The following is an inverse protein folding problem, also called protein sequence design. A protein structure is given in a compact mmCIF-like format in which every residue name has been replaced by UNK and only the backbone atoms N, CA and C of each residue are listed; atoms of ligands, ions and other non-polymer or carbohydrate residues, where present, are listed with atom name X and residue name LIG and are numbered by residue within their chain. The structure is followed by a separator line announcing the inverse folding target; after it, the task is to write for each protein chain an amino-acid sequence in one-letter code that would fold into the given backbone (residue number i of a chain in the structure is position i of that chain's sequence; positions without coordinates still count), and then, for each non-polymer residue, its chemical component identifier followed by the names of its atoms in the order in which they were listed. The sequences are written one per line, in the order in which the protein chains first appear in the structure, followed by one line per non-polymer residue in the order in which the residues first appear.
data_IF_694787526865
#
_entry.id   IF_694787526865
#
_cell.length_a   1.000
_cell.length_b   1.000
_cell.length_c   1.000
_cell.angle_alpha   90.00
_cell.angle_beta   90.00
_cell.angle_gamma   90.00
#
_symmetry.space_group_name_H-M   'P 1'
#
loop_
_entity.id
_entity.type
_entity.pdbx_description
1 polymer ?
#
# COMPACT_ATOMS: atom_id res chain seq x y z
N UNK A 1 -25.76 5.28 -4.76
CA UNK A 1 -24.83 5.93 -4.76
C UNK A 1 -23.36 6.01 -4.08
N UNK A 2 -22.33 6.72 -4.38
CA UNK A 2 -20.91 6.51 -3.89
C UNK A 2 -20.96 7.41 -2.50
N UNK A 3 -22.30 8.12 -2.08
CA UNK A 3 -22.87 8.86 -1.04
C UNK A 3 -23.42 7.84 -0.20
N UNK A 4 -24.43 7.04 -0.77
CA UNK A 4 -25.22 6.32 0.57
C UNK A 4 -24.17 5.10 1.11
N UNK A 5 -23.08 4.71 -0.02
CA UNK A 5 -21.92 3.73 0.58
C UNK A 5 -21.29 4.24 1.71
N UNK A 6 -20.74 5.18 1.61
CA UNK A 6 -19.85 6.01 2.39
C UNK A 6 -20.59 6.52 3.66
N UNK A 7 -21.93 6.59 3.88
CA UNK A 7 -23.19 6.94 4.81
C UNK A 7 -23.38 5.26 5.64
N UNK A 8 -23.29 4.39 4.98
CA UNK A 8 -23.94 2.89 4.92
C UNK A 8 -22.07 2.52 6.13
N UNK A 9 -21.28 2.89 5.85
CA UNK A 9 -19.79 2.66 6.33
C UNK A 9 -19.98 3.36 7.44
N UNK A 10 -20.50 4.65 7.47
CA UNK A 10 -20.68 5.33 8.71
C UNK A 10 -21.66 5.25 9.72
N UNK A 11 -22.84 4.43 9.57
CA UNK A 11 -23.52 4.11 10.46
C UNK A 11 -23.12 3.03 11.00
N UNK A 12 -21.98 1.99 10.18
CA UNK A 12 -21.94 0.60 10.61
C UNK A 12 -20.39 1.00 11.46
N UNK A 13 -20.29 1.95 11.90
CA UNK A 13 -19.16 2.11 12.15
C UNK A 13 -19.18 3.09 13.89
N UNK A 14 -18.36 2.34 14.76
CA UNK A 14 -19.01 2.53 16.18
C UNK A 14 -18.36 4.09 16.75
N UNK A 15 -19.40 4.56 17.39
CA UNK A 15 -18.89 6.01 17.48
C UNK A 15 -17.66 6.20 18.23
N UNK A 16 -16.77 4.95 18.91
CA UNK A 16 -15.83 5.13 19.32
C UNK A 16 -14.27 4.70 18.72
N UNK A 17 -14.57 4.70 16.91
CA UNK A 17 -13.11 4.61 15.91
C UNK A 17 -12.62 6.02 16.48
N UNK A 18 -11.20 5.41 15.85
CA UNK A 18 -10.23 7.09 15.69
C UNK A 18 -11.03 7.23 14.21
N UNK A 19 -10.76 9.00 14.27
CA UNK A 19 -11.58 9.61 13.44
C UNK A 19 -10.27 9.10 11.87
N UNK A 20 -8.86 9.22 12.11
CA UNK A 20 -7.61 8.97 10.94
C UNK A 20 -8.15 7.85 10.85
N UNK A 21 -8.63 6.77 11.14
CA UNK A 21 -8.90 5.42 10.84
C UNK A 21 -10.52 5.21 9.69
N UNK A 22 -11.08 5.99 10.33
CA UNK A 22 -12.27 6.16 10.02
C UNK A 22 -12.31 6.63 8.44
N UNK A 23 -11.57 7.80 8.31
CA UNK A 23 -11.34 8.30 7.05
C UNK A 23 -10.72 7.36 6.07
N UNK A 24 -10.04 6.62 6.43
CA UNK A 24 -8.82 6.13 5.81
C UNK A 24 -9.76 4.47 5.13
N UNK A 25 -10.90 4.36 6.16
CA UNK A 25 -11.88 2.72 5.76
C UNK A 25 -12.67 3.61 5.20
N UNK A 26 -13.26 5.23 4.66
CA UNK A 26 -14.21 5.78 3.38
C UNK A 26 -13.45 5.50 2.59
N UNK A 27 -11.75 5.24 2.24
CA UNK A 27 -11.25 5.14 1.04
C UNK A 27 -11.76 4.45 0.19
N UNK A 28 -11.75 2.88 1.03
CA UNK A 28 -12.24 1.53 0.58
C UNK A 28 -12.98 1.20 -0.18
N UNK A 29 -14.49 1.91 -0.38
CA UNK A 29 -15.23 1.54 -1.61
C UNK A 29 -15.11 2.48 -2.82
N UNK A 30 -14.33 4.03 -2.28
CA UNK A 30 -13.77 4.54 -3.74
C UNK A 30 -12.31 3.73 -4.49
N UNK A 31 -11.61 2.96 -3.72
CA UNK A 31 -10.92 2.16 -4.30
C UNK A 31 -11.11 1.13 -4.99
N UNK A 32 -12.24 0.29 -4.52
CA UNK A 32 -12.79 -0.72 -5.46
C UNK A 32 -13.33 0.02 -6.80
N UNK A 33 -14.11 1.14 -7.18
CA UNK A 33 -14.73 1.92 -7.92
C UNK A 33 -13.75 1.85 -8.91
N UNK A 34 -12.42 2.47 -8.47
CA UNK A 34 -11.15 2.83 -9.78
C UNK A 34 -10.74 1.65 -9.75
N UNK A 35 -10.43 0.42 -9.02
CA UNK A 35 -9.94 -0.73 -9.93
C UNK A 35 -11.47 -1.26 -11.03
N UNK A 36 -12.49 -1.51 -10.07
CA UNK A 36 -13.61 -1.67 -11.47
C UNK A 36 -13.15 -0.92 -12.72
N UNK A 37 -12.87 0.24 -12.34
CA UNK A 37 -12.62 1.39 -13.46
C UNK A 37 -11.37 0.49 -14.61
N UNK A 38 -10.06 0.83 -14.02
CA UNK A 38 -8.96 0.20 -14.52
C UNK A 38 -8.90 -1.27 -15.01
N UNK A 39 -9.60 -2.50 -14.31
CA UNK A 39 -10.04 -3.54 -15.10
C UNK A 39 -10.82 -4.04 -15.59
N UNK A 40 -11.72 -3.20 -15.61
CA UNK A 40 -12.63 -3.71 -17.00
C UNK A 40 -12.96 -2.64 -18.41
N UNK A 41 -11.36 -1.82 -18.12
CA UNK A 41 -11.08 -0.78 -19.15
C UNK A 41 -10.21 -1.40 -20.13
N UNK A 42 -10.30 -1.46 -21.30
CA UNK A 42 -9.41 -2.43 -22.50
C UNK A 42 -8.04 -1.87 -22.23
N UNK A 43 -7.86 -0.57 -22.23
CA UNK A 43 -6.54 0.48 -22.14
C UNK A 43 -5.46 -0.17 -21.01
N UNK A 44 -6.41 0.12 -19.51
CA UNK A 44 -5.94 0.12 -18.45
C UNK A 44 -5.90 -1.07 -17.71
N UNK A 45 -6.43 -2.38 -18.21
CA UNK A 45 -6.52 -3.71 -17.42
C UNK A 45 -5.40 -4.31 -17.71
N UNK A 46 -4.12 -3.87 -18.32
CA UNK A 46 -2.66 -4.38 -18.55
C UNK A 46 -1.54 -3.80 -16.96
N UNK A 47 -2.59 -3.00 -16.79
CA UNK A 47 -1.95 -2.15 -15.42
C UNK A 47 -1.64 -3.42 -14.26
N UNK A 48 -0.51 -3.11 -13.67
CA UNK A 48 0.28 -3.98 -12.22
C UNK A 48 -0.17 -3.16 -11.09
N UNK A 49 -0.93 -3.73 -10.10
CA UNK A 49 -1.68 -3.54 -8.87
C UNK A 49 -0.72 -3.81 -8.77
N UNK A 50 -0.01 -3.03 -7.12
CA UNK A 50 1.11 -2.86 -6.27
C UNK A 50 0.35 -2.48 -4.81
N UNK A 51 1.67 -2.29 -4.20
CA UNK A 51 1.60 -1.26 -3.07
C UNK A 51 0.91 -1.95 -1.92
N UNK A 52 0.44 -1.43 -0.67
CA UNK A 52 -0.61 -1.59 0.37
C UNK A 52 -1.71 -2.12 -0.01
N UNK A 53 -2.52 -1.21 -0.78
CA UNK A 53 -3.96 -1.95 -1.10
C UNK A 53 -3.83 -2.74 -1.44
N UNK A 54 -2.94 -3.46 -2.51
CA UNK A 54 -2.96 -4.26 -3.61
C UNK A 54 -2.80 -5.95 -2.23
N UNK A 55 -1.89 -5.59 -1.31
CA UNK A 55 -1.50 -6.34 -0.12
C UNK A 55 -2.74 -6.70 0.38
N UNK A 56 -3.39 -5.85 0.91
CA UNK A 56 -5.02 -5.93 1.63
C UNK A 56 -5.97 -6.60 0.71
N UNK A 57 -6.49 -6.01 -0.64
CA UNK A 57 -7.45 -6.70 -1.09
C UNK A 57 -7.63 -8.25 -1.44
N UNK A 58 -6.09 -8.30 -2.20
CA UNK A 58 -5.52 -9.61 -2.97
C UNK A 58 -5.16 -10.64 -1.95
N UNK A 59 -4.06 -9.96 -0.92
CA UNK A 59 -3.45 -10.92 0.14
C UNK A 59 -3.73 -11.13 1.29
N UNK A 60 -5.00 -10.36 1.78
CA UNK A 60 -5.37 -10.23 3.08
C UNK A 60 -4.22 -9.79 4.32
N UNK A 61 -3.97 -8.64 3.87
CA UNK A 61 -2.49 -7.82 4.75
C UNK A 61 -3.79 -6.85 5.85
N UNK A 62 -3.70 -7.24 7.56
CA UNK A 62 -4.65 -7.09 8.19
C UNK A 62 -4.83 -5.37 8.80
N UNK A 63 -4.09 -4.30 8.14
CA UNK A 63 -4.08 -3.19 7.98
C UNK A 63 -5.21 -2.47 6.64
N UNK A 64 -5.46 -0.96 7.18
CA UNK A 64 -5.85 -0.39 6.19
C UNK A 64 -4.76 0.08 5.49
N UNK A 65 -5.28 0.47 3.79
CA UNK A 65 -4.32 1.50 3.04
C UNK A 65 -5.13 2.52 2.08
N UNK A 66 -4.13 3.65 1.90
CA UNK A 66 -5.41 4.69 1.45
C UNK A 66 -5.12 5.47 -0.08
N UNK A 67 -3.88 4.63 -0.13
CA UNK A 67 -3.53 4.81 -1.92
C UNK A 67 -4.11 3.67 -2.59
N UNK A 68 -4.11 3.70 -4.24
CA UNK A 68 -3.80 2.68 -5.28
C UNK A 68 -2.68 2.89 -5.66
N UNK A 69 -2.18 2.17 -6.05
CA UNK A 69 -0.79 2.12 -6.99
C UNK A 69 -0.37 1.26 -7.85
N UNK A 70 0.04 1.74 -9.38
CA UNK A 70 0.50 0.74 -10.62
C UNK A 70 1.27 1.48 -11.21
N UNK A 71 2.39 -0.20 -11.40
CA UNK A 71 3.12 0.06 -12.41
C UNK A 71 2.57 -0.43 -13.56
N UNK A 72 2.99 0.17 -14.59
CA UNK A 72 2.70 0.24 -16.34
C UNK A 72 3.84 -0.10 -17.22
N UNK A 73 3.77 -1.36 -17.69
CA UNK A 73 5.05 -1.72 -18.75
C UNK A 73 5.20 -0.70 -19.46
N UNK A 74 6.10 0.21 -19.87
CA UNK A 74 6.71 1.33 -20.75
C UNK A 74 5.72 2.68 -20.11
N UNK A 75 5.07 3.38 -21.15
CA UNK A 75 5.16 4.84 -20.52
C UNK A 75 3.82 5.51 -20.30
N UNK A 76 3.64 5.70 -19.03
CA UNK A 76 2.28 5.73 -18.46
C UNK A 76 1.48 6.94 -19.31
N UNK A 77 0.52 7.13 -20.13
CA UNK A 77 -0.45 8.27 -20.20
C UNK A 77 -1.45 8.49 -19.14
N UNK A 78 -1.01 9.10 -18.28
CA UNK A 78 -1.96 9.96 -17.39
C UNK A 78 -2.84 10.86 -17.56
N UNK A 79 -2.59 11.70 -18.09
CA UNK A 79 -3.66 12.43 -19.04
C UNK A 79 -4.84 11.86 -19.56
N UNK A 80 -4.84 10.79 -20.30
CA UNK A 80 -6.29 9.76 -20.92
C UNK A 80 -6.78 9.03 -19.92
N UNK A 81 -5.56 8.77 -18.88
CA UNK A 81 -6.24 7.73 -17.61
C UNK A 81 -6.87 8.48 -16.67
N UNK A 82 -6.50 10.18 -16.66
CA UNK A 82 -7.94 11.18 -15.44
C UNK A 82 -8.52 11.58 -16.59
N UNK A 83 -8.74 11.93 -18.22
CA UNK A 83 -10.00 12.42 -18.21
C UNK A 83 -10.83 10.99 -18.29
N UNK A 84 -10.96 9.74 -18.90
CA UNK A 84 -11.74 8.49 -19.01
C UNK A 84 -12.18 8.26 -17.08
N UNK A 85 -11.15 8.56 -16.34
CA UNK A 85 -11.85 7.88 -15.20
C UNK A 85 -12.98 9.25 -14.89
N UNK A 86 -12.48 10.30 -14.71
CA UNK A 86 -13.81 11.61 -14.72
C UNK A 86 -14.88 11.15 -15.32
N UNK A 87 -15.28 10.47 -16.73
CA UNK A 87 -15.98 10.17 -17.78
C UNK A 87 -16.92 9.38 -16.77
N UNK A 88 -16.27 7.86 -16.26
CA UNK A 88 -16.52 6.74 -15.71
C UNK A 88 -17.58 7.24 -14.37
N UNK A 89 -16.63 8.30 -13.24
CA UNK A 89 -17.38 8.63 -12.28
C UNK A 89 -18.55 9.51 -12.41
N UNK A 90 -18.39 10.25 -13.73
CA UNK A 90 -19.89 11.22 -13.76
C UNK A 90 -20.65 10.57 -14.19
N UNK A 91 -20.20 9.68 -15.34
CA UNK A 91 -21.85 9.22 -16.14
C UNK A 91 -21.66 7.53 -15.71
N UNK A 92 -21.20 6.69 -15.50
CA UNK A 92 -21.27 5.47 -14.58
C UNK A 92 -21.65 5.45 -13.47
N UNK A 93 -21.21 6.21 -12.24
CA UNK A 93 -21.28 6.51 -10.94
C UNK A 93 -22.10 7.26 -10.56
N UNK A 94 -22.58 8.42 -11.50
CA UNK A 94 -23.17 9.08 -11.53
C UNK A 94 -23.02 10.42 -10.25
N UNK A 95 -21.38 10.40 -9.95
CA UNK A 95 -21.23 11.53 -9.21
C UNK A 95 -20.38 12.60 -9.69
N UNK A 96 -21.02 13.89 -9.99
CA UNK A 96 -20.48 14.62 -10.54
C UNK A 96 -19.80 15.77 -9.62
N UNK A 97 -19.65 15.78 -8.55
CA UNK A 97 -18.92 16.76 -7.62
C UNK A 97 -17.32 16.45 -7.47
N UNK A 98 -16.88 15.11 -8.05
CA UNK A 98 -15.44 14.31 -8.19
C UNK A 98 -14.12 15.77 -8.72
N UNK A 99 -13.75 16.01 -8.38
CA UNK A 99 -12.13 16.84 -8.89
C UNK A 99 -10.94 15.96 -8.82
N UNK A 100 -10.16 16.25 -10.10
CA UNK A 100 -8.95 15.71 -9.60
C UNK A 100 -7.60 16.97 -9.46
N UNK A 101 -6.15 16.63 -9.37
CA UNK A 101 -5.08 16.95 -8.93
C UNK A 101 -3.90 16.01 -9.56
N UNK A 102 -3.22 16.39 -10.84
CA UNK A 102 -1.92 15.95 -11.12
C UNK A 102 -0.78 16.37 -10.45
N UNK A 103 -0.07 15.55 -10.15
CA UNK A 103 1.39 16.01 -9.14
C UNK A 103 2.21 16.68 -10.37
N UNK A 104 2.98 17.67 -9.87
CA UNK A 104 3.89 18.16 -10.83
C UNK A 104 5.00 16.93 -11.64
N UNK A 105 5.21 16.13 -11.18
CA UNK A 105 6.12 15.00 -11.37
C UNK A 105 4.78 14.04 -12.66
N UNK A 106 3.86 14.34 -12.86
CA UNK A 106 2.90 13.73 -13.73
C UNK A 106 2.34 12.35 -13.30
N UNK A 107 3.03 11.55 -12.40
CA UNK A 107 3.02 9.82 -12.07
C UNK A 107 1.65 10.12 -10.51
N UNK A 108 1.14 10.88 -9.67
CA UNK A 108 0.12 11.11 -9.47
C UNK A 108 -1.08 11.70 -9.27
N UNK A 109 -2.05 10.83 -9.38
CA UNK A 109 -3.35 11.57 -9.36
C UNK A 109 -4.05 11.43 -8.46
N UNK A 110 -4.72 12.64 -7.73
CA UNK A 110 -5.55 12.81 -6.25
C UNK A 110 -7.07 13.22 -6.75
N UNK A 111 -8.27 12.48 -6.29
CA UNK A 111 -9.35 12.38 -6.62
C UNK A 111 -9.83 12.95 -4.98
N UNK A 112 -10.67 13.85 -5.60
CA UNK A 112 -11.04 14.80 -4.63
C UNK A 112 -12.59 14.62 -4.63
N UNK A 113 -12.95 13.80 -2.99
CA UNK A 113 -14.48 13.68 -3.20
C UNK A 113 -15.27 14.58 -2.21
N UNK A 114 -15.71 15.60 -2.33
CA UNK A 114 -16.08 16.69 -1.21
C UNK A 114 -17.21 16.17 -0.10
N UNK A 115 -17.17 15.39 0.21
CA UNK A 115 -18.01 14.04 1.12
C UNK A 115 -18.16 14.20 2.62
N UNK A 116 -17.19 14.92 3.12
CA UNK A 116 -17.10 14.88 4.22
C UNK A 116 -17.70 15.43 5.37
N UNK A 117 -18.72 16.99 4.57
CA UNK A 117 -19.07 17.21 5.27
C UNK A 117 -20.59 16.94 5.54
N UNK A 118 -21.02 16.39 4.43
CA UNK A 118 -22.37 15.59 4.53
C UNK A 118 -22.48 14.56 5.56
N UNK A 119 -21.24 13.64 5.76
CA UNK A 119 -20.84 12.74 6.49
C UNK A 119 -20.68 12.75 7.44
N UNK A 120 -21.18 14.49 8.23
CA UNK A 120 -20.79 14.68 9.73
C UNK A 120 -19.12 14.73 10.55
N UNK A 121 -18.13 14.78 9.63
CA UNK A 121 -16.96 14.71 9.63
C UNK A 121 -16.14 15.85 9.65
N UNK A 122 -16.92 16.79 9.46
CA UNK A 122 -16.23 18.69 9.17
C UNK A 122 -16.78 19.07 10.32
N UNK A 123 -16.26 19.26 11.54
CA UNK A 123 -16.77 19.98 12.81
C UNK A 123 -16.60 21.92 12.52
N UNK A 124 -14.96 21.89 12.06
CA UNK A 124 -14.93 23.13 11.90
C UNK A 124 -14.83 24.43 10.39
N UNK A 125 -14.31 24.90 10.80
CA UNK A 125 -14.39 25.99 9.21
C UNK A 125 -12.88 25.47 8.87
N UNK A 126 -11.91 25.05 9.26
CA UNK A 126 -10.56 24.98 9.34
C UNK A 126 -10.43 23.18 9.05
N UNK A 127 -11.10 22.29 9.21
CA UNK A 127 -11.05 21.01 8.59
C UNK A 127 -11.60 20.80 6.88
N UNK A 128 -10.96 20.19 6.17
CA UNK A 128 -11.15 19.92 4.82
C UNK A 128 -12.29 18.93 4.77
N UNK A 129 -13.44 19.82 3.91
CA UNK A 129 -14.58 18.95 3.29
C UNK A 129 -14.37 17.62 2.53
N UNK A 130 -13.11 17.60 1.99
CA UNK A 130 -12.30 16.86 1.11
C UNK A 130 -12.08 15.29 1.55
N UNK A 131 -12.85 14.00 1.13
CA UNK A 131 -11.81 13.12 0.86
C UNK A 131 -11.26 12.79 0.11
N UNK A 132 -9.62 12.66 -0.04
CA UNK A 132 -9.09 11.92 -0.51
C UNK A 132 -8.50 10.77 -1.29
N UNK A 133 -8.42 10.42 -2.37
CA UNK A 133 -7.82 9.20 -2.77
C UNK A 133 -6.96 9.39 -3.70
N UNK A 134 -5.40 8.61 -3.90
CA UNK A 134 -4.65 9.38 -4.37
C UNK A 134 -4.17 8.00 -5.06
N UNK A 135 -4.01 8.01 -6.41
CA UNK A 135 -3.20 7.03 -7.53
C UNK A 135 -2.15 7.08 -7.97
N UNK A 136 -1.09 6.24 -7.86
CA UNK A 136 -0.24 6.76 -8.28
C UNK A 136 0.37 5.83 -9.80
N UNK A 137 0.39 6.66 -10.66
CA UNK A 137 0.94 5.10 -11.91
C UNK A 137 2.49 5.66 -12.24
N UNK A 138 3.17 4.88 -12.20
CA UNK A 138 4.55 5.00 -12.60
C UNK A 138 5.06 3.91 -13.74
N UNK A 139 5.76 4.33 -14.54
CA UNK A 139 6.37 3.10 -15.20
C UNK A 139 7.10 1.81 -14.59
N UNK A 140 7.21 1.02 -15.00
CA UNK A 140 7.61 -0.37 -14.21
C UNK A 140 8.85 -0.24 -14.09
N UNK A 141 9.89 0.37 -13.12
CA UNK A 141 11.01 0.29 -12.74
C UNK A 141 12.41 -0.41 -13.06
N UNK A 142 12.19 -1.75 -13.42
CA UNK A 142 12.64 -2.96 -13.58
C UNK A 142 12.68 -4.02 -14.27
N UNK A 143 12.17 -4.08 -14.89
CA UNK A 143 11.49 -5.07 -15.82
C UNK A 143 11.67 -7.04 -15.02
N UNK A 144 11.46 -6.94 -13.79
CA UNK A 144 11.78 -7.53 -13.08
C UNK A 144 11.00 -7.72 -12.19
N UNK A 145 9.67 -8.52 -12.68
CA UNK A 145 8.74 -9.02 -11.23
C UNK A 145 7.57 -10.20 -12.13
N UNK A 146 7.41 -11.13 -11.15
CA UNK A 146 6.43 -12.06 -10.98
C UNK A 146 5.07 -11.43 -11.08
N UNK A 147 3.39 -11.45 -12.01
CA UNK A 147 2.29 -11.06 -11.79
C UNK A 147 1.81 -11.89 -12.23
N UNK A 148 0.04 -12.21 -11.66
CA UNK A 148 -1.07 -12.79 -11.92
C UNK A 148 -1.98 -11.98 -11.37
N UNK A 149 -3.05 -12.69 -12.29
CA UNK A 149 -4.66 -12.51 -12.23
C UNK A 149 -5.57 -12.85 -11.43
N UNK A 150 -5.82 -12.20 -10.67
CA UNK A 150 -6.58 -12.58 -9.78
C UNK A 150 -8.18 -12.45 -9.44
N UNK A 151 -9.19 -12.87 -8.93
CA UNK A 151 -10.69 -12.35 -8.28
C UNK A 151 -10.40 -11.65 -7.84
N UNK A 152 -10.95 -10.18 -7.97
CA UNK A 152 -11.79 -9.56 -7.00
C UNK A 152 -13.04 -8.91 -5.99
N UNK A 153 -13.44 -9.85 -5.62
CA UNK A 153 -14.95 -9.55 -5.15
C UNK A 153 -15.09 -8.35 -4.52
N UNK A 154 -15.71 -7.25 -4.71
CA UNK A 154 -16.43 -5.79 -3.79
C UNK A 154 -17.84 -6.05 -3.64
N UNK A 155 -18.47 -5.05 -2.98
CA UNK A 155 -20.06 -5.18 -2.43
C UNK A 155 -21.11 -5.18 -3.90
N UNK A 156 -20.26 -5.21 -5.07
CA UNK A 156 -21.42 -4.86 -6.13
C UNK A 156 -21.40 -5.57 -7.39
N UNK A 157 -19.38 -6.09 -7.42
CA UNK A 157 -19.10 -6.51 -8.47
C UNK A 157 -17.78 -7.67 -8.57
N UNK A 158 -18.05 -8.45 -8.93
CA UNK A 158 -16.27 -9.21 -9.18
C UNK A 158 -16.07 -8.72 -10.86
N UNK A 159 -14.56 -8.89 -10.78
CA UNK A 159 -13.97 -8.19 -11.92
C UNK A 159 -12.27 -9.56 -11.50
N UNK A 160 -11.58 -9.41 -12.72
CA UNK A 160 -9.70 -10.00 -12.57
C UNK A 160 -9.22 -8.66 -12.84
N UNK A 161 -7.87 -8.61 -11.68
CA UNK A 161 -6.98 -7.41 -11.63
C UNK A 161 -5.77 -8.36 -11.46
N UNK A 162 -4.46 -7.58 -12.65
CA UNK A 162 -3.15 -8.13 -12.09
C UNK A 162 -2.67 -7.48 -11.65
N UNK A 163 -1.48 -8.12 -11.07
CA UNK A 163 -1.22 -7.57 -9.94
C UNK A 163 0.16 -8.03 -9.67
N UNK A 164 0.91 -7.82 -9.11
CA UNK A 164 2.71 -8.47 -8.57
C UNK A 164 2.36 -9.74 -7.81
N UNK A 165 2.84 -10.34 -8.01
CA UNK A 165 2.94 -11.76 -7.06
C UNK A 165 3.84 -11.58 -5.78
N UNK A 166 3.26 -12.25 -4.17
CA UNK A 166 3.66 -11.95 -3.71
C UNK A 166 5.49 -11.75 -3.43
N UNK A 167 6.29 -13.07 -3.83
CA UNK A 167 7.71 -12.57 -4.24
C UNK A 167 8.30 -11.26 -4.56
N UNK A 168 7.88 -10.55 -5.55
CA UNK A 168 7.56 -9.38 -6.28
C UNK A 168 7.32 -8.27 -5.07
N UNK A 169 5.94 -8.14 -4.17
CA UNK A 169 5.77 -7.60 -3.55
C UNK A 169 6.41 -7.50 -2.23
N UNK A 170 6.73 -8.61 -2.01
CA UNK A 170 7.73 -8.70 -0.45
C UNK A 170 9.46 -7.78 -0.95
N UNK A 171 9.63 -8.21 -2.49
CA UNK A 171 10.97 -7.73 -2.32
C UNK A 171 11.09 -6.11 -2.90
N UNK A 172 9.75 -5.64 -3.07
CA UNK A 172 9.28 -3.69 -3.28
C UNK A 172 9.03 -3.52 -2.52
N UNK A 173 8.78 -4.03 -0.80
CA UNK A 173 8.60 -3.71 0.28
C UNK A 173 9.73 -3.63 1.06
N UNK A 174 10.69 -4.69 0.85
CA UNK A 174 11.96 -4.83 1.37
C UNK A 174 12.72 -3.86 0.74
N UNK A 175 12.99 -3.29 -0.24
CA UNK A 175 13.58 -2.18 -1.21
C UNK A 175 12.98 -0.84 -0.60
N UNK A 176 12.02 -1.01 -0.26
CA UNK A 176 10.98 0.32 -0.09
C UNK A 176 11.60 0.37 1.37
N UNK A 177 11.77 -0.10 2.14
CA UNK A 177 12.21 -0.12 3.93
C UNK A 177 13.70 -0.08 3.81
N UNK A 178 14.55 0.19 3.11
CA UNK A 178 15.95 0.16 2.89
C UNK A 178 16.19 1.63 2.44
N UNK A 179 15.40 1.71 0.70
CA UNK A 179 15.94 3.15 0.05
C UNK A 179 14.87 4.41 0.64
N UNK A 180 13.87 4.22 0.89
CA UNK A 180 13.21 5.42 1.69
C UNK A 180 14.14 6.32 3.02
N UNK A 181 14.30 7.62 2.03
CA UNK A 181 14.18 8.88 3.18
C UNK A 181 13.38 9.48 2.69
N UNK A 182 12.11 9.23 3.84
CA UNK A 182 11.03 10.21 3.87
C UNK A 182 11.03 11.34 4.97
N UNK A 183 10.61 12.87 4.34
CA UNK A 183 10.68 13.72 4.65
C UNK A 183 9.39 13.87 5.11
N UNK A 184 8.78 14.18 6.40
CA UNK A 184 7.90 14.50 7.08
C UNK A 184 7.61 16.10 7.16
N UNK A 185 6.61 16.91 6.74
CA UNK A 185 6.85 18.50 6.66
C UNK A 185 8.09 18.99 5.88
N UNK A 186 8.38 20.36 6.68
CA UNK A 186 9.70 21.12 6.00
C UNK A 186 11.11 20.61 6.55
N UNK A 187 10.81 20.24 7.40
CA UNK A 187 12.32 20.15 8.70
C UNK A 187 12.80 18.52 9.00
N UNK A 188 12.18 17.40 8.81
CA UNK A 188 12.43 16.56 9.37
C UNK A 188 12.86 15.22 8.25
N UNK A 189 13.50 14.74 7.81
CA UNK A 189 13.78 13.51 6.90
C UNK A 189 13.85 12.47 7.72
N UNK A 190 12.57 11.70 7.60
CA UNK A 190 12.96 9.95 8.47
C UNK A 190 13.06 9.02 7.83
N UNK A 191 13.72 7.96 8.67
CA UNK A 191 14.27 7.04 7.63
C UNK A 191 13.65 5.64 6.66
N UNK A 192 11.92 6.13 7.89
CA UNK A 192 11.46 4.65 7.23
C UNK A 192 9.71 5.22 7.55
N UNK A 193 8.80 4.77 6.73
CA UNK A 193 7.57 4.70 7.29
C UNK A 193 6.89 3.71 7.82
N UNK A 194 6.15 3.95 9.44
CA UNK A 194 5.49 3.02 9.72
C UNK A 194 4.65 1.58 8.63
N UNK A 195 4.18 2.04 7.91
CA UNK A 195 3.74 1.30 7.55
C UNK A 195 4.94 0.10 6.39
N UNK A 196 5.87 0.78 6.04
CA UNK A 196 6.99 0.02 5.32
C UNK A 196 7.52 -1.02 6.59
N UNK A 197 7.18 -0.59 7.52
CA UNK A 197 7.48 -1.89 8.93
C UNK A 197 6.73 -2.94 9.19
N UNK A 198 4.98 -2.30 9.08
CA UNK A 198 4.33 -3.63 9.53
C UNK A 198 3.94 -4.30 8.26
N UNK A 199 4.01 -3.59 6.99
CA UNK A 199 4.23 -4.57 6.12
C UNK A 199 5.60 -5.89 5.79
N UNK A 200 6.43 -5.15 6.06
CA UNK A 200 7.58 -6.21 5.67
C UNK A 200 7.80 -7.29 7.04
N UNK A 201 6.89 -6.82 8.53
CA UNK A 201 6.73 -7.23 9.28
C UNK A 201 5.85 -8.98 8.80
N UNK A 202 4.51 -8.27 8.22
CA UNK A 202 4.07 -9.54 8.16
C UNK A 202 4.56 -10.20 6.90
N UNK A 203 5.40 -9.56 6.13
CA UNK A 203 5.68 -10.85 4.75
C UNK A 203 6.65 -11.69 5.16
N UNK A 204 7.43 -11.45 6.62
CA UNK A 204 8.43 -12.40 7.39
C UNK A 204 7.69 -13.33 8.13
N UNK A 205 6.57 -12.82 8.83
CA UNK A 205 5.76 -14.29 9.92
C UNK A 205 5.19 -14.83 8.64
N UNK A 206 4.84 -14.49 7.69
CA UNK A 206 3.78 -15.15 6.31
C UNK A 206 4.95 -16.45 5.39
N UNK A 207 6.37 -16.02 5.39
CA UNK A 207 7.68 -16.79 5.23
C UNK A 207 7.66 -17.72 5.89
N UNK A 208 7.85 -17.35 7.79
CA UNK A 208 8.51 -18.15 8.48
C UNK A 208 7.52 -19.23 8.42
N UNK A 209 5.79 -18.75 8.21
CA UNK A 209 4.57 -19.95 8.39
C UNK A 209 4.75 -20.90 7.34
N UNK A 210 5.48 -20.63 6.26
CA UNK A 210 5.63 -21.49 4.72
C UNK A 210 6.80 -21.86 4.99
N UNK A 211 7.51 -22.00 5.96
CA UNK A 211 8.87 -22.51 6.45
C UNK A 211 10.00 -21.73 5.42
N UNK A 212 9.80 -20.97 4.96
CA UNK A 212 11.04 -19.61 4.19
C UNK A 212 10.61 -20.02 3.05
N UNK A 213 9.56 -20.80 2.45
CA UNK A 213 9.01 -21.19 1.03
C UNK A 213 9.32 -19.86 0.10
N UNK A 214 8.63 -18.91 0.78
CA UNK A 214 7.79 -17.50 0.54
C UNK A 214 9.12 -16.67 0.62
N UNK A 215 9.31 -15.76 -0.38
CA UNK A 215 11.06 -15.09 -0.49
C UNK A 215 10.66 -14.11 -1.36
N UNK A 216 11.68 -12.63 -1.02
CA UNK A 216 11.59 -11.87 -1.80
C UNK A 216 12.09 -11.98 -3.03
N UNK A 217 11.86 -11.36 -4.09
CA UNK A 217 12.05 -11.88 -5.78
C UNK A 217 13.59 -11.14 -5.37
N UNK A 218 14.58 -11.48 -5.31
CA UNK A 218 16.07 -11.41 -5.32
C UNK A 218 16.40 -10.26 -6.53
N UNK A 219 16.38 -10.49 -7.95
CA UNK A 219 16.51 -10.39 -8.84
C UNK A 219 16.27 -8.87 -8.81
N UNK A 220 14.91 -8.61 -8.28
CA UNK A 220 14.60 -7.09 -8.18
C UNK A 220 14.75 -6.45 -6.96
N UNK A 221 15.06 -6.96 -5.63
CA UNK A 221 15.10 -6.53 -4.62
C UNK A 221 16.66 -5.45 -4.80
N UNK A 222 18.06 -6.24 -5.84
CA UNK A 222 19.12 -6.14 -5.72
C UNK A 222 19.03 -4.77 -6.97
N UNK A 223 18.44 -5.01 -8.03
CA UNK A 223 18.11 -4.10 -9.38
C UNK A 223 17.64 -3.12 -8.31
N UNK A 224 16.67 -2.89 -7.52
CA UNK A 224 16.03 -1.67 -6.74
C UNK A 224 16.65 -0.93 -5.93
N UNK A 225 18.12 -1.39 -5.32
CA UNK A 225 18.85 -0.81 -4.35
C UNK A 225 20.44 -0.87 -5.16
N UNK A 226 20.67 -1.31 -6.39
CA UNK A 226 21.99 -1.09 -7.06
C UNK A 226 23.05 -1.99 -5.79
N UNK A 227 22.47 -3.17 -5.55
CA UNK A 227 23.11 -3.75 -4.78
C UNK A 227 23.63 -5.89 -4.99
N UNK A 228 24.66 -5.83 -4.77
CA UNK A 228 24.90 -7.47 -4.89
C UNK A 228 25.34 -8.38 -4.64
N UNK A 229 24.38 -8.06 -3.06
CA UNK A 229 24.13 -9.52 -2.53
C UNK A 229 23.14 -9.29 -1.29
N UNK A 230 22.16 -10.39 -1.15
CA UNK A 230 20.88 -10.72 -1.07
C UNK A 230 21.14 -10.40 1.12
N UNK A 231 22.34 -11.46 1.38
CA UNK A 231 22.61 -11.66 3.11
C UNK A 231 23.03 -10.46 3.41
N UNK A 232 23.82 -9.20 2.26
CA UNK A 232 24.11 -7.88 2.76
C UNK A 232 22.74 -7.27 2.73
N UNK A 233 22.15 -7.22 2.48
CA UNK A 233 20.16 -6.17 1.97
C UNK A 233 20.23 -7.08 3.15
N UNK A 234 19.85 -8.06 3.53
CA UNK A 234 19.27 -8.30 4.80
C UNK A 234 19.75 -8.06 6.04
N UNK A 235 20.82 -7.77 6.06
CA UNK A 235 21.86 -6.99 7.31
C UNK A 235 21.80 -5.89 7.23
N UNK A 236 21.73 -4.87 6.57
CA UNK A 236 21.72 -4.17 6.26
C UNK A 236 19.92 -3.51 6.72
N UNK A 237 19.06 -4.54 6.43
CA UNK A 237 17.83 -4.02 7.32
C UNK A 237 17.71 -4.75 8.57
N UNK A 238 18.52 -5.56 9.08
CA UNK A 238 18.27 -5.93 10.14
C UNK A 238 18.95 -4.70 11.27
N UNK A 239 20.09 -3.96 10.87
CA UNK A 239 20.56 -2.91 11.30
C UNK A 239 19.53 -1.82 11.92
N UNK A 240 18.86 -1.59 10.57
CA UNK A 240 18.10 -0.47 10.50
C UNK A 240 16.81 -0.39 10.83
N UNK A 241 16.31 -1.57 11.40
CA UNK A 241 15.18 -2.11 12.09
C UNK A 241 15.36 -2.39 13.58
N UNK A 242 17.18 -2.22 13.91
CA UNK A 242 16.99 -2.66 15.25
C UNK A 242 17.51 -0.55 15.90
N UNK A 243 17.34 0.35 14.92
CA UNK A 243 17.42 1.85 15.10
C UNK A 243 15.77 2.40 14.87
N UNK A 244 14.66 1.40 15.28
CA UNK A 244 13.30 2.09 14.74
C UNK A 244 12.99 2.73 15.82
N UNK A 245 12.64 4.14 15.69
CA UNK A 245 11.86 4.94 16.45
C UNK A 245 10.36 4.18 16.85
N UNK A 246 9.97 3.52 17.89
CA UNK A 246 8.52 2.89 18.05
C UNK A 246 7.53 3.74 18.08
N UNK A 247 7.38 4.83 19.19
CA UNK A 247 6.36 5.73 18.48
C UNK A 247 5.88 6.47 17.45
N UNK A 248 7.18 6.64 16.47
CA UNK A 248 7.08 7.23 15.17
C UNK A 248 6.42 5.95 14.70
N UNK A 249 6.80 4.93 14.73
CA UNK A 249 5.93 3.95 13.93
C UNK A 249 4.27 3.85 14.11
N UNK A 250 4.07 3.42 15.63
CA UNK A 250 2.55 3.91 16.53
C UNK A 250 2.01 5.52 15.45
N UNK A 251 2.94 6.30 15.47
CA UNK A 251 1.92 7.47 14.73
C UNK A 251 1.90 7.76 13.40
N UNK A 252 2.86 6.92 12.65
CA UNK A 252 2.58 6.54 11.34
C UNK A 252 1.03 5.25 11.08
N UNK A 253 0.97 4.55 12.05
CA UNK A 253 0.38 3.55 11.82
C UNK A 253 -1.31 3.73 11.85
N UNK A 254 -1.60 4.71 13.12
CA UNK A 254 -2.87 5.18 13.98
C UNK A 254 -4.04 5.23 12.50
N UNK A 255 -3.46 6.05 11.31
CA UNK A 255 -4.61 5.41 10.40
C UNK A 255 -5.23 4.36 9.62
N UNK A 256 -4.36 3.45 10.05
CA UNK A 256 -4.10 2.57 9.55
C UNK A 256 -4.70 0.95 10.21
N UNK A 257 -4.71 1.37 11.71
CA UNK A 257 -5.36 0.21 12.47
C UNK A 257 -5.98 0.82 13.20
N UNK A 258 -6.93 -0.29 13.47
CA UNK A 258 -8.37 -0.09 14.15
C UNK A 258 -8.44 0.47 15.51
N UNK A 259 -7.70 -0.41 16.61
CA UNK A 259 -7.61 -0.19 17.62
C UNK A 259 -5.90 0.32 18.24
N UNK A 260 -6.24 0.81 19.87
CA UNK A 260 -4.91 1.65 20.06
C UNK A 260 -4.31 0.54 20.71
N UNK A 261 -4.94 -0.46 21.51
CA UNK A 261 -4.29 -1.78 21.88
C UNK A 261 -3.87 -2.42 21.04
N UNK A 262 -4.24 -2.76 19.73
CA UNK A 262 -3.31 -3.64 18.68
C UNK A 262 -2.39 -2.66 18.03
N UNK A 263 -2.10 -1.41 17.95
CA UNK A 263 -1.08 -0.41 17.62
C UNK A 263 -0.17 -0.43 18.22
N UNK A 264 -0.56 -0.48 20.06
CA UNK A 264 0.38 -0.20 20.67
C UNK A 264 1.31 -2.10 21.22
N UNK A 265 0.19 -2.73 21.47
CA UNK A 265 1.11 -3.80 21.15
C UNK A 265 2.06 -4.49 19.63
N UNK A 266 1.70 -4.07 18.65
CA UNK A 266 2.62 -3.95 17.36
C UNK A 266 4.11 -3.08 17.85
N UNK A 267 4.09 -1.84 18.04
CA UNK A 267 4.53 -0.96 18.13
C UNK A 267 6.24 -1.11 19.16
N UNK A 268 5.13 -1.86 20.38
CA UNK A 268 6.22 -1.80 21.51
C UNK A 268 7.38 -2.73 21.76
N UNK A 269 6.72 -3.94 20.52
CA UNK A 269 7.90 -4.77 20.33
C UNK A 269 8.72 -4.85 18.79
N UNK A 270 8.10 -4.14 18.29
CA UNK A 270 8.67 -4.22 16.78
C UNK A 270 10.14 -4.05 16.82
N UNK A 271 10.72 -3.17 17.64
CA UNK A 271 12.15 -2.55 17.76
C UNK A 271 12.83 -4.22 17.86
N UNK A 272 12.56 -4.97 18.54
CA UNK A 272 12.97 -6.58 18.89
C UNK A 272 12.80 -7.59 17.75
N UNK A 273 11.61 -7.65 17.42
CA UNK A 273 10.65 -8.76 16.87
C UNK A 273 11.41 -8.74 14.80
N UNK A 274 11.58 -7.21 14.93
CA UNK A 274 11.78 -7.50 13.27
C UNK A 274 13.29 -7.93 12.95
N UNK A 275 14.05 -6.84 13.86
CA UNK A 275 15.36 -7.75 13.18
C UNK A 275 16.03 -8.84 13.63
N UNK A 276 15.19 -9.78 15.02
CA UNK A 276 15.05 -11.07 14.55
C UNK A 276 14.43 -11.86 13.46
N UNK A 277 13.02 -11.52 13.26
CA UNK A 277 12.86 -11.91 11.96
C UNK A 277 13.89 -11.67 10.68
N UNK A 278 14.48 -10.44 10.34
CA UNK A 278 15.32 -10.56 9.95
C UNK A 278 16.92 -11.37 9.54
N UNK A 279 17.19 -11.62 10.85
CA UNK A 279 18.60 -12.58 10.68
C UNK A 279 17.80 -13.76 10.56
N UNK A 280 16.60 -14.54 11.05
CA UNK A 280 15.87 -15.45 10.95
C UNK A 280 16.43 -16.24 8.93
N UNK A 281 15.60 -14.63 7.89
CA UNK A 281 15.49 -14.91 7.17
C UNK A 281 16.66 -14.91 6.44
N UNK A 282 17.95 -14.54 7.20
CA UNK A 282 19.62 -14.14 6.58
C UNK A 282 19.98 -16.17 6.63
N UNK A 283 19.48 -16.59 7.83
CA UNK A 283 20.09 -17.99 8.18
C UNK A 283 19.42 -18.34 7.11
N UNK A 284 18.14 -18.65 6.97
CA UNK A 284 17.22 -19.06 5.57
C UNK A 284 17.99 -19.14 4.17
N UNK A 285 18.98 -18.24 3.94
CA UNK A 285 19.74 -17.47 2.73
C UNK A 285 20.70 -18.71 2.61
N UNK A 286 21.24 -18.51 3.87
CA UNK A 286 22.52 -19.24 4.13
C UNK A 286 22.86 -20.76 3.88
N UNK A 287 21.60 -21.51 4.33
CA UNK A 287 21.44 -22.50 4.14
C UNK A 287 20.94 -23.01 3.09
N UNK A 288 20.31 -22.19 2.45
CA UNK A 288 19.94 -22.76 0.71
C UNK A 288 21.51 -22.53 -0.14
N UNK A 289 22.33 -21.58 0.22
CA UNK A 289 23.40 -21.46 -0.75
C UNK A 289 24.47 -22.62 -0.72
N UNK A 290 24.52 -23.16 0.76
CA UNK A 290 25.23 -24.37 1.01
C UNK A 290 24.72 -25.34 0.75
N UNK A 291 22.80 -25.80 0.40
CA UNK A 291 22.63 -26.92 0.02
C UNK A 291 22.60 -26.84 -1.31
N UNK A 292 23.11 -26.20 -2.54
CA UNK A 292 23.06 -25.70 -3.99
C UNK A 292 24.71 -26.11 -4.27
N UNK A 293 25.44 -26.15 -3.24
CA UNK A 293 26.73 -26.80 -3.90
C UNK A 293 26.94 -28.21 -3.40
N UNK A 294 25.92 -29.11 -2.71
CA UNK A 294 26.14 -30.48 -2.58
C UNK A 294 24.98 -30.84 -3.78
#
# INVERSE_FOLDING_TARGET
MIEERLASIMAQSGRSLNPLFLRTRLKEPLQDEVLAFVYNHPQYRSYLFTGGTCLRKLYGLPRLSEDLDFDVPGQPDVASFVADLREYVSETLQYRHMTTRVSGTGISVTLVFPVLRQLGLVHSSADTPNLLLRCDIAAEPTGIYGAQVSPLSTAQTMFFVRAYDLPTLFGSKLAAFLGRDYTRGSSQTQPFKGRDVFDLMWFLQKAQQQEWKLQPLWPRVLALLGADNAVNVVRRAADKAASLDTEQVAADLRPFIETEQALEAFSTNIHEVLPAQLKALEKALLTRQDGQLT
#
